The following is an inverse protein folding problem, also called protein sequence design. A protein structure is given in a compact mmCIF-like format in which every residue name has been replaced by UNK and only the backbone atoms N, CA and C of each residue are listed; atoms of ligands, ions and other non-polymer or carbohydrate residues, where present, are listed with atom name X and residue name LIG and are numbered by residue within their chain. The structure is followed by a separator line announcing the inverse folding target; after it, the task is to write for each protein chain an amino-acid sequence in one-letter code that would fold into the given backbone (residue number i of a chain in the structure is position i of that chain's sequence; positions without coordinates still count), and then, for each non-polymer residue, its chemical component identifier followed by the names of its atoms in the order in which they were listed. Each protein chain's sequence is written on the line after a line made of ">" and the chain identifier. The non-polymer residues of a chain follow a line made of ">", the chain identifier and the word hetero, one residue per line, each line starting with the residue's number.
data_IF_403966536394
#
_entry.id   IF_403966536394
#
_cell.length_a   1.000
_cell.length_b   1.000
_cell.length_c   1.000
_cell.angle_alpha   90.00
_cell.angle_beta   90.00
_cell.angle_gamma   90.00
#
_symmetry.space_group_name_H-M   'P 1'
#
loop_
_entity.id
_entity.type
_entity.pdbx_description
1 polymer ?
2 non-polymer ?
3 water ?
#
# COMPACT_ATOMS: atom_id res chain seq x y z
N UNK A 3 -2.94 4.42 -11.00
CA UNK A 3 -2.77 5.73 -10.36
C UNK A 3 -1.90 5.66 -9.11
N UNK A 4 -0.76 6.36 -9.14
CA UNK A 4 0.20 6.33 -8.04
C UNK A 4 -0.45 6.80 -6.75
N UNK A 5 -0.16 6.14 -5.62
CA UNK A 5 -0.83 6.50 -4.35
C UNK A 5 -0.71 7.96 -3.93
N UNK A 6 0.46 8.55 -4.12
CA UNK A 6 0.65 9.94 -3.73
C UNK A 6 -0.16 10.92 -4.58
N UNK A 7 -0.71 10.46 -5.70
CA UNK A 7 -1.61 11.27 -6.52
C UNK A 7 -3.06 11.03 -6.15
N UNK A 8 -3.33 9.88 -5.56
CA UNK A 8 -4.69 9.50 -5.27
C UNK A 8 -5.11 9.81 -3.83
N UNK A 9 -4.20 9.66 -2.87
CA UNK A 9 -4.53 9.97 -1.49
C UNK A 9 -4.64 11.47 -1.27
N UNK A 10 -5.69 11.92 -0.57
CA UNK A 10 -5.79 13.36 -0.35
C UNK A 10 -4.67 13.85 0.56
N UNK A 11 -4.29 15.12 0.42
CA UNK A 11 -3.20 15.65 1.24
C UNK A 11 -3.44 15.48 2.73
N UNK A 12 -4.69 15.55 3.19
CA UNK A 12 -4.96 15.47 4.63
C UNK A 12 -4.73 14.06 5.18
N UNK A 13 -4.76 13.06 4.31
CA UNK A 13 -4.40 11.70 4.70
C UNK A 13 -2.89 11.55 4.67
N UNK A 14 -2.26 12.11 3.65
CA UNK A 14 -0.81 12.01 3.54
C UNK A 14 -0.12 12.77 4.68
N UNK A 15 -0.86 13.70 5.29
CA UNK A 15 -0.34 14.56 6.34
C UNK A 15 0.11 13.76 7.57
N UNK A 16 -0.53 12.62 7.80
CA UNK A 16 -0.24 11.78 8.94
C UNK A 16 1.02 10.93 8.73
N UNK A 17 1.63 11.04 7.54
CA UNK A 17 2.75 10.20 7.13
C UNK A 17 4.03 10.98 6.85
N UNK A 18 5.19 10.39 7.17
CA UNK A 18 6.47 11.01 6.83
C UNK A 18 6.90 10.66 5.40
N UNK A 19 7.95 11.31 4.89
CA UNK A 19 8.30 11.11 3.48
C UNK A 19 8.70 9.68 3.15
N UNK A 20 9.25 8.92 4.10
CA UNK A 20 9.72 7.58 3.79
C UNK A 20 8.52 6.62 3.82
N UNK A 21 7.53 6.91 4.64
CA UNK A 21 6.26 6.20 4.55
C UNK A 21 5.59 6.41 3.20
N UNK A 22 5.60 7.63 2.69
CA UNK A 22 5.01 7.90 1.38
C UNK A 22 5.79 7.16 0.28
N UNK A 23 7.11 7.12 0.40
CA UNK A 23 7.93 6.35 -0.54
C UNK A 23 7.60 4.86 -0.51
N UNK A 24 7.39 4.33 0.70
CA UNK A 24 7.01 2.94 0.88
C UNK A 24 5.70 2.65 0.16
N UNK A 25 4.71 3.52 0.31
CA UNK A 25 3.43 3.38 -0.39
C UNK A 25 3.65 3.26 -1.87
N UNK A 26 4.45 4.16 -2.44
CA UNK A 26 4.66 4.15 -3.87
C UNK A 26 5.38 2.89 -4.30
N UNK A 27 6.37 2.46 -3.53
CA UNK A 27 7.15 1.28 -3.87
C UNK A 27 6.26 0.03 -3.81
N UNK A 28 5.43 -0.07 -2.77
CA UNK A 28 4.57 -1.23 -2.62
C UNK A 28 3.54 -1.30 -3.74
N UNK A 29 3.05 -0.15 -4.17
CA UNK A 29 2.10 -0.07 -5.27
C UNK A 29 2.75 -0.53 -6.58
N UNK A 30 3.97 -0.07 -6.82
CA UNK A 30 4.71 -0.42 -8.02
C UNK A 30 4.97 -1.93 -8.05
N UNK A 31 5.19 -2.53 -6.90
CA UNK A 31 5.58 -3.94 -6.85
C UNK A 31 4.41 -4.92 -6.81
N UNK A 32 3.38 -4.62 -6.04
CA UNK A 32 2.30 -5.56 -5.78
C UNK A 32 1.12 -5.40 -6.74
N UNK A 33 1.01 -4.26 -7.39
CA UNK A 33 -0.14 -4.01 -8.25
C UNK A 33 -1.49 -3.99 -7.52
N UNK A 34 -1.46 -3.85 -6.19
CA UNK A 34 -2.65 -3.49 -5.46
C UNK A 34 -3.01 -2.07 -5.85
N UNK A 35 -4.28 -1.73 -5.79
CA UNK A 35 -4.68 -0.34 -6.01
C UNK A 35 -4.22 0.52 -4.84
N UNK A 36 -4.40 1.83 -4.93
CA UNK A 36 -3.87 2.73 -3.91
C UNK A 36 -4.50 2.48 -2.54
N UNK A 37 -5.81 2.21 -2.52
CA UNK A 37 -6.52 1.93 -1.29
C UNK A 37 -5.94 0.72 -0.57
N UNK A 38 -5.84 -0.41 -1.27
CA UNK A 38 -5.36 -1.62 -0.65
C UNK A 38 -3.85 -1.56 -0.37
N UNK A 39 -3.10 -0.84 -1.19
CA UNK A 39 -1.69 -0.63 -0.89
C UNK A 39 -1.57 0.07 0.45
N UNK A 40 -2.36 1.13 0.62
CA UNK A 40 -2.37 1.85 1.88
C UNK A 40 -2.70 0.92 3.05
N UNK A 41 -3.73 0.10 2.87
CA UNK A 41 -4.11 -0.82 3.92
C UNK A 41 -3.01 -1.82 4.28
N UNK A 42 -2.33 -2.36 3.27
CA UNK A 42 -1.25 -3.31 3.51
C UNK A 42 -0.11 -2.63 4.27
N UNK A 43 0.23 -1.44 3.84
CA UNK A 43 1.28 -0.68 4.50
C UNK A 43 0.92 -0.46 5.96
N UNK A 44 -0.33 -0.06 6.22
CA UNK A 44 -0.80 0.09 7.58
C UNK A 44 -0.72 -1.22 8.37
N UNK A 45 -1.23 -2.29 7.78
CA UNK A 45 -1.24 -3.60 8.43
C UNK A 45 0.18 -4.06 8.76
N UNK A 46 1.14 -3.69 7.91
CA UNK A 46 2.53 -4.12 8.09
C UNK A 46 3.27 -3.24 9.08
N UNK A 47 2.57 -2.25 9.64
CA UNK A 47 3.20 -1.28 10.52
C UNK A 47 4.35 -0.55 9.79
N UNK A 48 4.11 -0.26 8.51
CA UNK A 48 5.02 0.53 7.66
C UNK A 48 6.42 -0.06 7.58
N UNK A 49 6.47 -1.35 7.26
CA UNK A 49 7.71 -2.11 7.17
C UNK A 49 7.64 -2.91 5.89
N UNK A 50 8.51 -2.57 4.97
CA UNK A 50 8.50 -3.17 3.64
C UNK A 50 8.62 -4.69 3.64
N UNK A 51 9.62 -5.23 4.34
CA UNK A 51 9.76 -6.68 4.39
C UNK A 51 8.54 -7.37 4.98
N UNK A 52 7.96 -6.80 6.03
CA UNK A 52 6.77 -7.37 6.64
C UNK A 52 5.57 -7.32 5.69
N UNK A 53 5.47 -6.21 4.95
CA UNK A 53 4.38 -6.03 4.01
C UNK A 53 4.46 -7.05 2.88
N UNK A 54 5.65 -7.22 2.31
CA UNK A 54 5.82 -8.19 1.23
C UNK A 54 5.60 -9.62 1.71
N UNK A 55 6.11 -9.96 2.88
CA UNK A 55 5.92 -11.30 3.42
C UNK A 55 4.47 -11.54 3.76
N UNK A 56 3.81 -10.53 4.30
CA UNK A 56 2.40 -10.62 4.62
C UNK A 56 1.56 -10.81 3.36
N UNK A 57 1.88 -10.04 2.34
CA UNK A 57 1.20 -10.13 1.05
C UNK A 57 1.38 -11.55 0.46
N UNK A 58 2.63 -11.99 0.41
CA UNK A 58 2.95 -13.29 -0.18
C UNK A 58 2.29 -14.44 0.57
N UNK A 59 2.00 -14.26 1.86
CA UNK A 59 1.43 -15.33 2.67
C UNK A 59 -0.07 -15.17 2.91
N UNK A 60 -0.67 -14.10 2.39
CA UNK A 60 -2.11 -13.88 2.54
C UNK A 60 -2.81 -13.63 1.22
N UNK A 61 -2.21 -14.04 0.10
CA UNK A 61 -2.77 -13.75 -1.21
C UNK A 61 -4.21 -14.21 -1.34
N UNK A 62 -4.55 -15.34 -0.73
CA UNK A 62 -5.86 -15.90 -0.97
C UNK A 62 -6.93 -15.18 -0.16
N UNK A 63 -6.51 -14.20 0.64
CA UNK A 63 -7.43 -13.37 1.39
C UNK A 63 -7.81 -12.07 0.73
N UNK A 64 -7.21 -11.77 -0.42
CA UNK A 64 -7.36 -10.46 -1.04
C UNK A 64 -8.35 -10.51 -2.19
N UNK A 65 -9.45 -9.75 -2.09
CA UNK A 65 -10.47 -9.77 -3.15
C UNK A 65 -9.98 -9.16 -4.44
N UNK A 66 -10.60 -9.59 -5.53
CA UNK A 66 -10.23 -9.10 -6.84
C UNK A 66 -10.36 -7.58 -6.92
N UNK A 67 -11.29 -7.00 -6.17
CA UNK A 67 -11.51 -5.56 -6.21
C UNK A 67 -10.26 -4.76 -5.79
N UNK A 68 -9.36 -5.40 -5.04
CA UNK A 68 -8.17 -4.75 -4.51
C UNK A 68 -7.15 -4.45 -5.59
N UNK A 69 -7.36 -4.99 -6.78
CA UNK A 69 -6.38 -4.93 -7.85
C UNK A 69 -6.91 -4.08 -8.99
N UNK A 70 -8.14 -3.61 -8.82
CA UNK A 70 -8.85 -2.84 -9.83
C UNK A 70 -8.54 -1.38 -9.66
N UNK A 71 -8.07 -0.75 -10.74
CA UNK A 71 -7.70 0.66 -10.74
C UNK A 71 -7.01 1.06 -12.05
X LIG B 1 -9.57 -8.33 -11.20
X LIG B 1 -8.90 -9.23 -10.74
X LIG B 1 -10.54 -8.60 -11.90
X LIG B 1 -9.34 -7.28 -11.01
X LIG B 1 -10.76 -9.53 -12.08
#
# INVERSE_FOLDING_TARGET
>A
MVMAPTLQLPPDVQSRLNPVQLELLNKLHLETKLNAEYTFMLAEQSNWNYEVAIKGFQSSMNGIPREAFVQF
>B hetero
1 FMT C O1 O2 H HO2
#
